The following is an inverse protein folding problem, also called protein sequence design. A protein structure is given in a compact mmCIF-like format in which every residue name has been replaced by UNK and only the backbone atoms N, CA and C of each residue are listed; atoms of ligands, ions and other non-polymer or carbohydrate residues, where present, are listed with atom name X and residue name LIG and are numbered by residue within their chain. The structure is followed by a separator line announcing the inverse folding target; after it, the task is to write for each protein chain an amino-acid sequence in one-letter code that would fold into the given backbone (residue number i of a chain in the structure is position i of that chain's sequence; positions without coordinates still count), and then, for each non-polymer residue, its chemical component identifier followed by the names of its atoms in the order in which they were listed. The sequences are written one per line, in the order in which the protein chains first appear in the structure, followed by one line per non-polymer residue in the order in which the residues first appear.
data_IF_681418390709
#
_entry.id   IF_681418390709
#
_cell.length_a   1.000
_cell.length_b   1.000
_cell.length_c   1.000
_cell.angle_alpha   90.00
_cell.angle_beta   90.00
_cell.angle_gamma   90.00
#
_symmetry.space_group_name_H-M   'P 1'
#
loop_
_entity.id
_entity.type
_entity.pdbx_description
1 polymer ?
#
# COMPACT_ATOMS: atom_id res chain seq x y z
N UNK A 1 7.25 -16.61 2.72
CA UNK A 1 5.52 -16.35 2.02
C UNK A 1 5.80 -15.46 0.81
N UNK A 2 5.36 -15.86 -0.41
CA UNK A 2 5.50 -15.00 -1.46
C UNK A 2 4.01 -13.74 -1.30
N UNK A 3 4.22 -12.72 -2.11
CA UNK A 3 3.42 -11.84 -2.10
C UNK A 3 2.00 -12.90 -2.19
N UNK A 4 2.02 -13.79 -2.81
CA UNK A 4 0.66 -13.92 -3.86
C UNK A 4 0.04 -15.11 -2.83
N UNK A 5 1.20 -15.85 -1.73
CA UNK A 5 0.27 -16.37 -0.20
C UNK A 5 -0.23 -15.14 0.60
N UNK A 6 0.58 -14.44 0.48
CA UNK A 6 0.11 -13.28 1.81
C UNK A 6 -1.07 -13.02 1.29
N UNK A 7 -1.69 -12.03 0.32
CA UNK A 7 -3.11 -11.39 -0.27
C UNK A 7 -4.56 -12.46 0.35
N UNK A 8 -3.82 -13.65 0.39
CA UNK A 8 -5.28 -14.40 0.15
C UNK A 8 -5.36 -14.85 2.21
N UNK A 9 -4.78 -14.86 2.91
CA UNK A 9 -5.00 -15.12 4.23
C UNK A 9 -6.16 -14.47 4.82
N UNK A 10 -6.67 -15.13 6.00
CA UNK A 10 -7.99 -14.12 6.75
C UNK A 10 -7.07 -12.70 7.25
N UNK A 11 -8.06 -12.22 7.35
CA UNK A 11 -8.23 -10.23 7.38
C UNK A 11 -7.02 -9.98 8.90
N UNK A 12 -7.04 -10.63 10.07
CA UNK A 12 -6.02 -10.63 11.72
C UNK A 12 -5.03 -10.95 10.69
N UNK A 13 -4.56 -12.17 10.21
CA UNK A 13 -3.15 -12.80 10.00
C UNK A 13 -2.90 -11.53 9.23
N UNK A 14 -3.56 -10.89 7.55
CA UNK A 14 -3.04 -9.80 7.02
C UNK A 14 -2.51 -8.74 7.58
N UNK A 15 -3.12 -8.47 8.47
CA UNK A 15 -2.96 -7.29 9.10
C UNK A 15 -1.68 -7.03 10.52
N UNK A 16 -2.07 -8.02 11.01
CA UNK A 16 -0.50 -8.55 11.49
C UNK A 16 0.56 -8.82 10.31
N UNK A 17 0.84 -9.27 9.80
CA UNK A 17 1.97 -8.91 8.66
C UNK A 17 2.18 -7.60 8.45
N UNK A 18 1.17 -6.98 8.04
CA UNK A 18 1.02 -5.39 7.77
C UNK A 18 1.95 -4.76 9.05
N UNK A 19 1.73 -5.53 9.78
CA UNK A 19 2.31 -4.68 11.34
C UNK A 19 3.84 -4.87 11.92
N UNK A 20 3.88 -6.42 11.53
CA UNK A 20 5.43 -6.68 11.99
C UNK A 20 6.03 -6.52 10.88
N UNK A 21 6.11 -6.51 9.53
CA UNK A 21 7.25 -5.70 8.44
C UNK A 21 7.33 -4.22 8.15
N UNK A 22 6.24 -3.87 8.60
CA UNK A 22 5.94 -2.68 8.22
C UNK A 22 5.70 -1.15 9.57
N UNK A 23 5.73 -1.60 10.35
CA UNK A 23 5.28 -1.35 11.56
C UNK A 23 4.02 -0.93 11.58
N UNK A 24 2.72 -1.02 10.71
CA UNK A 24 1.54 -0.19 10.41
C UNK A 24 0.52 -0.74 11.42
N UNK A 25 0.19 0.17 12.50
CA UNK A 25 -1.23 -0.44 13.11
C UNK A 25 -2.48 -0.37 12.22
N UNK A 26 -3.26 -1.26 13.23
CA UNK A 26 -4.53 -1.41 12.51
C UNK A 26 -5.26 -0.20 11.89
N UNK A 27 -5.72 1.26 12.83
CA UNK A 27 -6.20 2.21 12.21
C UNK A 27 -5.23 3.09 11.03
N UNK A 28 -3.80 3.00 10.77
CA UNK A 28 -3.40 3.35 9.71
C UNK A 28 -3.63 2.32 8.45
N UNK A 29 -3.88 0.79 8.38
CA UNK A 29 -4.33 -0.34 7.82
C UNK A 29 -5.34 0.32 7.66
N UNK A 30 -6.60 0.41 8.08
CA UNK A 30 -7.84 0.75 7.63
C UNK A 30 -7.89 2.16 6.82
N UNK A 31 -7.20 3.01 7.21
CA UNK A 31 -7.06 4.11 6.57
C UNK A 31 -6.69 3.71 5.10
N UNK A 32 -5.60 3.24 4.55
CA UNK A 32 -4.79 2.82 3.38
C UNK A 32 -6.02 1.93 2.69
N UNK A 33 -6.95 0.42 3.58
CA UNK A 33 -7.86 0.50 2.46
C UNK A 33 -8.85 0.60 2.31
N UNK A 34 -9.31 1.72 2.89
CA UNK A 34 -10.53 2.43 2.49
C UNK A 34 -10.52 3.28 1.53
N UNK A 35 -8.78 4.17 1.60
CA UNK A 35 -8.78 4.93 0.10
C UNK A 35 -8.76 4.21 -0.84
N UNK A 36 -7.80 3.06 -0.68
CA UNK A 36 -7.90 2.82 -1.91
C UNK A 36 -9.27 1.71 -2.87
N UNK A 37 -10.14 1.38 -2.04
CA UNK A 37 -11.29 0.88 -2.19
C UNK A 37 -12.04 1.80 -2.63
N UNK A 38 -12.02 3.19 -1.99
CA UNK A 38 -12.19 4.62 -2.65
C UNK A 38 -11.91 4.80 -4.02
N UNK A 39 -10.84 4.69 -4.64
CA UNK A 39 -10.18 4.59 -5.63
C UNK A 39 -10.64 3.75 -6.37
N UNK A 40 -11.60 2.61 -5.84
CA UNK A 40 -12.16 1.95 -7.15
C UNK A 40 -11.65 0.61 -7.26
N UNK A 41 -10.52 0.23 -6.13
CA UNK A 41 -10.04 -1.63 -6.38
C UNK A 41 -10.85 -1.88 -4.96
N UNK A 42 -12.12 -2.40 -5.55
CA UNK A 42 -12.99 -3.20 -4.96
C UNK A 42 -12.48 -4.77 -4.38
N UNK A 43 -11.65 -5.10 -5.59
CA UNK A 43 -11.01 -6.93 -5.44
C UNK A 43 -10.54 -6.88 -4.06
N UNK A 44 -10.55 -7.61 -3.32
CA UNK A 44 -9.85 -7.73 -1.67
C UNK A 44 -8.40 -8.27 -1.85
N UNK A 45 -8.55 -9.23 -3.03
CA UNK A 45 -6.72 -9.69 -3.15
C UNK A 45 -6.15 -8.46 -4.22
N UNK A 46 -6.74 -8.17 -5.23
CA UNK A 46 -5.55 -6.86 -5.63
C UNK A 46 -5.56 -5.56 -4.69
N UNK A 47 -6.52 -5.51 -4.13
CA UNK A 47 -6.32 -4.28 -3.22
C UNK A 47 -5.05 -4.20 -2.05
N UNK A 48 -5.05 -5.45 -1.41
CA UNK A 48 -4.30 -6.32 -0.38
C UNK A 48 -2.77 -6.22 -1.39
N UNK A 49 -2.50 -6.73 -2.70
CA UNK A 49 -1.37 -6.39 -3.35
C UNK A 49 -0.91 -5.07 -3.51
N UNK A 50 -2.04 -3.85 -3.93
CA UNK A 50 -1.62 -2.28 -3.93
C UNK A 50 -1.53 -2.17 -2.64
N UNK A 51 -2.21 -2.47 -1.33
CA UNK A 51 -1.29 -2.06 -0.34
C UNK A 51 0.19 -2.41 0.13
N UNK A 52 0.73 -3.81 0.19
CA UNK A 52 1.98 -4.02 -0.29
C UNK A 52 2.56 -3.13 -0.91
N UNK A 53 2.30 -3.17 -2.11
CA UNK A 53 3.53 -2.34 -3.09
C UNK A 53 3.61 -0.87 -2.36
N UNK A 54 2.18 -0.07 -1.82
CA UNK A 54 2.54 0.55 -1.04
C UNK A 54 3.37 0.73 0.25
N UNK A 55 2.96 -0.06 0.92
CA UNK A 55 4.07 -0.41 2.08
C UNK A 55 5.55 -0.35 1.74
N UNK A 56 6.08 -1.08 0.71
CA UNK A 56 7.24 -1.40 0.21
C UNK A 56 7.63 0.03 0.09
N UNK A 57 7.09 0.87 -1.15
CA UNK A 57 7.54 1.95 -1.30
C UNK A 57 7.62 2.83 -0.63
N UNK A 58 6.67 3.07 0.47
CA UNK A 58 7.03 3.82 1.64
C UNK A 58 8.27 3.50 2.38
N UNK A 59 8.21 2.33 2.68
CA UNK A 59 9.38 1.67 3.88
C UNK A 59 11.16 1.72 2.95
N UNK A 60 11.24 2.09 1.17
CA UNK A 60 12.53 2.22 0.40
C UNK A 60 12.78 3.86 0.74
N UNK A 61 11.92 4.57 1.06
CA UNK A 61 11.79 6.06 1.20
C UNK A 61 11.95 6.89 2.34
N UNK A 62 11.48 5.93 3.68
CA UNK A 62 11.69 6.18 4.90
C UNK A 62 13.02 5.66 5.77
N UNK A 63 14.05 5.05 4.77
CA UNK A 63 15.48 4.47 5.14
C UNK A 63 16.18 5.06 6.32
N UNK A 64 15.49 6.49 7.21
CA UNK A 64 16.24 7.05 8.51
C UNK A 64 16.04 6.76 9.76
N UNK A 65 15.10 6.33 10.38
CA UNK A 65 14.74 5.39 11.67
C UNK A 65 14.35 4.07 11.95
N UNK A 66 14.79 3.08 11.75
CA UNK A 66 14.35 1.84 11.86
C UNK A 66 12.79 1.83 12.62
N UNK A 67 12.29 2.17 13.48
CA UNK A 67 11.08 2.00 13.89
C UNK A 67 10.09 3.01 13.72
N UNK A 68 8.78 2.10 12.72
CA UNK A 68 7.64 2.96 12.41
C UNK A 68 7.66 3.73 11.39
N UNK A 69 6.53 3.91 10.34
CA UNK A 69 6.89 5.10 9.62
C UNK A 69 5.71 5.90 10.03
N UNK A 70 6.02 6.87 10.65
CA UNK A 70 5.19 8.18 11.12
C UNK A 70 4.88 9.40 9.97
N UNK A 71 3.49 9.64 9.57
CA UNK A 71 2.87 10.21 8.36
C UNK A 71 2.62 11.50 9.03
N UNK A 72 3.23 12.16 10.46
CA UNK A 72 2.39 13.28 10.55
C UNK A 72 0.77 13.86 10.64
N UNK A 73 0.44 14.73 10.44
CA UNK A 73 -0.97 15.42 10.37
C UNK A 73 -1.37 15.11 8.59
N UNK A 74 -2.43 14.31 7.91
CA UNK A 74 -2.35 14.64 6.65
C UNK A 74 -1.53 13.57 5.93
N UNK A 75 -0.19 13.82 6.30
CA UNK A 75 0.86 12.79 5.02
C UNK A 75 1.05 11.54 4.72
N UNK A 76 0.04 10.92 5.75
CA UNK A 76 -0.48 9.81 5.02
C UNK A 76 -1.50 9.37 3.47
N UNK A 77 -2.35 10.77 3.42
CA UNK A 77 -3.54 10.60 2.29
C UNK A 77 -2.30 11.19 1.18
N UNK A 78 -1.28 12.41 1.96
CA UNK A 78 -0.34 12.48 0.51
C UNK A 78 0.62 11.62 0.13
N UNK A 79 0.88 10.78 0.77
CA UNK A 79 1.66 9.86 0.40
C UNK A 79 1.13 8.35 -0.16
N UNK A 80 -0.41 8.51 -0.71
CA UNK A 80 -1.66 7.46 -0.86
C UNK A 80 -1.31 8.11 -2.17
N UNK A 81 -1.32 9.60 -2.65
CA UNK A 81 -1.69 10.38 -3.86
C UNK A 81 -0.61 10.10 -4.61
N UNK A 82 0.91 10.15 -3.87
CA UNK A 82 2.11 10.20 -4.47
C UNK A 82 2.62 8.76 -4.95
N UNK A 83 2.07 7.70 -4.54
CA UNK A 83 2.38 6.50 -5.03
C UNK A 83 1.25 6.20 -6.22
N UNK A 84 -0.23 6.43 -5.76
CA UNK A 84 -1.00 5.98 -6.82
C UNK A 84 -0.58 6.63 -7.90
N UNK A 85 -0.27 7.86 -7.80
CA UNK A 85 -0.49 8.70 -9.38
C UNK A 85 1.04 8.18 -10.11
N UNK A 86 2.06 8.27 -9.50
CA UNK A 86 3.23 7.60 -10.16
C UNK A 86 2.85 6.36 -10.74
N UNK A 87 2.18 5.13 -9.96
CA UNK A 87 1.94 3.82 -10.70
C UNK A 87 0.61 4.23 -11.41
N UNK A 88 0.48 5.33 -11.66
CA UNK A 88 -1.02 5.62 -13.17
C UNK A 88 0.23 5.87 -14.37
N UNK A 89 0.48 6.93 -14.44
CA UNK A 89 1.94 7.71 -14.90
C UNK A 89 2.41 6.54 -15.84
N UNK A 90 3.00 5.42 -15.39
CA UNK A 90 3.79 4.40 -15.64
C UNK A 90 2.62 3.29 -16.39
N UNK A 91 1.34 3.15 -16.10
CA UNK A 91 0.35 2.18 -16.65
C UNK A 91 -0.23 2.76 -18.29
N UNK A 92 -0.30 4.39 -18.19
CA UNK A 92 -0.67 4.73 -19.33
C UNK A 92 0.35 5.13 -19.97
N UNK A 93 1.53 5.55 -19.65
CA UNK A 93 2.81 5.48 -20.64
C UNK A 93 3.06 4.26 -21.25
N UNK A 94 3.19 2.83 -21.01
CA UNK A 94 3.16 1.19 -21.59
C UNK A 94 2.05 0.92 -22.15
N UNK A 95 0.78 1.77 -21.75
CA UNK A 95 0.18 1.18 -23.09
C UNK A 95 -0.43 2.29 -23.99
N UNK A 96 0.53 3.71 -24.39
CA UNK A 96 0.35 4.43 -25.47
C UNK A 96 2.05 3.86 -26.29
N UNK A 97 2.53 2.92 -25.75
CA UNK A 97 3.32 2.14 -26.44
C UNK A 97 3.19 0.75 -27.32
N UNK A 98 2.12 0.48 -26.76
CA UNK A 98 0.95 -0.46 -28.03
C UNK A 98 0.51 -0.35 -29.53
N UNK A 99 0.57 1.09 -29.55
CA UNK A 99 0.12 1.26 -31.15
C UNK A 99 1.09 0.98 -32.35
#
# INVERSE_FOLDING_TARGET
MSMEETVNIPDLLFINICNERYGINRGVYNTIDAWFYNQGIHQITERRHTILSFLEYIKENCLTDNRRCKFGHGGLTVKLEEFYFSCVEERVSKESLVC
#
